data_IF_090658840815
#
_entry.id   IF_090658840815
#
_cell.length_a   1.000
_cell.length_b   1.000
_cell.length_c   1.000
_cell.angle_alpha   90.00
_cell.angle_beta   90.00
_cell.angle_gamma   90.00
#
_symmetry.space_group_name_H-M   'P 1'
#
loop_
_entity.id
_entity.type
_entity.pdbx_description
1 polymer ?
#
# COMPACT_ATOMS: atom_id res chain seq x y z
N UNK A 1 -6.38 -40.01 24.93
CA UNK A 1 -7.01 -40.30 23.60
C UNK A 1 -6.85 -38.73 22.66
N UNK A 2 -6.38 -38.46 21.88
CA UNK A 2 -6.26 -37.02 21.36
C UNK A 2 -7.57 -36.60 20.67
N UNK A 3 -8.46 -36.03 21.12
CA UNK A 3 -9.64 -35.10 20.60
C UNK A 3 -8.87 -34.38 19.40
N UNK A 4 -9.02 -35.15 17.94
CA UNK A 4 -8.49 -34.00 16.89
C UNK A 4 -9.87 -32.86 17.35
N UNK A 5 -8.93 -31.83 16.14
CA UNK A 5 -9.76 -30.33 16.20
C UNK A 5 -11.44 -30.87 15.24
N UNK A 6 -11.41 -31.54 14.40
CA UNK A 6 -12.75 -32.16 13.93
C UNK A 6 -12.93 -32.90 14.26
N UNK A 7 -13.07 -32.79 15.88
CA UNK A 7 -14.19 -33.46 16.82
C UNK A 7 -15.06 -32.76 17.63
N UNK A 8 -14.63 -31.30 16.84
CA UNK A 8 -14.96 -30.46 17.95
C UNK A 8 -16.40 -30.33 16.86
N UNK A 9 -17.71 -29.68 17.59
CA UNK A 9 -18.97 -29.08 16.86
C UNK A 9 -18.28 -28.12 15.44
N UNK A 10 -19.16 -28.20 14.92
CA UNK A 10 -19.08 -27.34 13.86
C UNK A 10 -18.93 -25.83 13.83
N UNK A 11 -19.81 -25.28 14.16
CA UNK A 11 -19.60 -23.93 15.17
C UNK A 11 -18.62 -23.28 15.47
N UNK A 12 -17.70 -24.42 16.46
CA UNK A 12 -16.82 -24.46 17.70
C UNK A 12 -15.31 -23.97 16.62
N UNK A 13 -15.43 -24.92 15.71
CA UNK A 13 -14.34 -25.30 14.64
C UNK A 13 -14.30 -24.04 13.84
N UNK A 14 -15.65 -23.70 12.81
CA UNK A 14 -15.58 -22.18 12.92
C UNK A 14 -15.62 -21.14 13.46
N UNK A 15 -15.40 -20.98 14.52
CA UNK A 15 -15.91 -19.75 15.62
C UNK A 15 -14.10 -19.47 15.48
N UNK A 16 -13.27 -21.11 16.26
CA UNK A 16 -12.15 -20.92 15.87
C UNK A 16 -11.17 -20.50 14.85
N UNK A 17 -11.38 -20.74 13.88
CA UNK A 17 -10.95 -20.60 12.41
C UNK A 17 -11.15 -18.66 12.37
N UNK A 18 -12.63 -18.07 12.12
CA UNK A 18 -12.93 -17.13 12.08
C UNK A 18 -12.42 -15.94 13.13
N UNK A 19 -11.98 -16.16 14.26
CA UNK A 19 -11.31 -15.12 15.45
C UNK A 19 -9.89 -15.44 15.50
N UNK A 20 -9.46 -16.98 15.32
CA UNK A 20 -8.08 -16.84 15.89
C UNK A 20 -7.04 -16.96 14.90
N UNK A 21 -7.22 -17.52 13.59
CA UNK A 21 -6.20 -17.38 12.27
C UNK A 21 -6.58 -16.35 11.44
N UNK A 22 -5.65 -15.76 10.84
CA UNK A 22 -5.29 -14.96 9.78
C UNK A 22 -5.55 -15.50 8.09
N UNK A 23 -5.97 -14.88 7.16
CA UNK A 23 -5.93 -15.46 5.78
C UNK A 23 -5.06 -16.38 5.37
N UNK A 24 -3.54 -16.49 5.81
CA UNK A 24 -2.42 -16.99 5.78
C UNK A 24 -2.96 -18.17 6.02
N UNK A 25 -3.03 -18.35 7.01
CA UNK A 25 -2.89 -19.96 7.89
C UNK A 25 -4.86 -20.48 7.78
N UNK A 26 -5.81 -19.50 7.21
CA UNK A 26 -6.95 -20.17 6.89
C UNK A 26 -6.50 -20.56 5.55
N UNK A 27 -5.54 -20.06 4.57
CA UNK A 27 -5.05 -20.60 3.19
C UNK A 27 -4.47 -21.78 3.27
N UNK A 28 -3.47 -22.24 4.25
CA UNK A 28 -2.84 -23.11 4.59
C UNK A 28 -3.31 -24.35 4.91
N UNK A 29 -4.96 -23.79 5.91
CA UNK A 29 -5.67 -25.36 6.36
C UNK A 29 -6.64 -25.56 5.01
N UNK A 30 -6.83 -24.53 3.95
CA UNK A 30 -7.78 -25.17 2.63
C UNK A 30 -6.55 -25.47 2.23
N UNK A 31 -5.30 -25.75 1.59
CA UNK A 31 -4.86 -26.58 0.76
C UNK A 31 -4.34 -27.50 1.78
N UNK A 32 -4.50 -27.98 2.72
CA UNK A 32 -3.71 -28.91 3.62
C UNK A 32 -4.71 -30.08 3.94
N UNK A 33 -6.21 -29.95 4.09
CA UNK A 33 -7.06 -30.89 3.75
C UNK A 33 -7.88 -30.55 3.18
N UNK A 34 -8.73 -31.74 2.47
CA UNK A 34 -10.15 -31.59 2.41
C UNK A 34 -11.26 -31.32 2.94
N UNK A 35 -11.09 -31.54 4.39
CA UNK A 35 -11.87 -31.79 5.79
C UNK A 35 -12.16 -29.92 5.88
N UNK A 36 -11.00 -29.92 6.53
CA UNK A 36 -10.78 -28.33 6.61
C UNK A 36 -10.82 -26.74 5.44
N UNK A 37 -10.60 -27.51 4.21
CA UNK A 37 -11.34 -26.74 2.87
C UNK A 37 -12.58 -26.42 3.17
N UNK A 38 -13.76 -26.65 3.50
CA UNK A 38 -14.98 -26.15 3.62
C UNK A 38 -14.98 -25.39 4.65
N UNK A 39 -14.61 -25.59 6.36
CA UNK A 39 -14.84 -24.44 7.02
C UNK A 39 -14.02 -23.51 6.47
N UNK A 40 -12.54 -23.42 6.29
CA UNK A 40 -11.45 -22.24 5.83
C UNK A 40 -12.35 -21.43 4.44
N UNK A 41 -12.84 -22.06 3.54
CA UNK A 41 -13.51 -21.50 2.43
C UNK A 41 -14.96 -20.73 3.19
N UNK A 42 -15.91 -21.36 3.70
CA UNK A 42 -16.49 -20.75 4.30
C UNK A 42 -16.21 -19.24 4.91
N UNK A 43 -15.28 -19.56 6.10
CA UNK A 43 -14.72 -18.16 6.79
C UNK A 43 -14.03 -17.27 6.16
N UNK A 44 -13.59 -17.79 4.86
CA UNK A 44 -12.57 -16.84 3.94
C UNK A 44 -13.59 -16.08 3.51
N UNK A 45 -14.51 -16.92 2.96
CA UNK A 45 -16.20 -15.64 2.59
C UNK A 45 -16.78 -14.93 3.23
N UNK A 46 -17.16 -15.56 4.23
CA UNK A 46 -17.81 -14.66 5.39
C UNK A 46 -16.90 -13.75 6.01
N UNK A 47 -16.09 -13.65 6.82
CA UNK A 47 -15.16 -12.96 7.41
C UNK A 47 -14.27 -11.91 6.31
N UNK A 48 -13.91 -12.50 5.38
CA UNK A 48 -12.76 -11.72 4.60
C UNK A 48 -13.97 -11.51 3.48
N UNK A 49 -14.95 -11.54 2.66
CA UNK A 49 -15.72 -11.66 1.87
C UNK A 49 -14.86 -11.34 0.50
N UNK A 50 -13.80 -12.94 0.22
CA UNK A 50 -13.54 -13.20 -0.72
C UNK A 50 -14.00 -14.30 -1.86
N UNK A 51 -14.54 -14.21 -3.05
CA UNK A 51 -14.99 -15.09 -3.84
C UNK A 51 -13.33 -16.53 -4.16
N UNK A 52 -14.00 -17.34 -3.62
CA UNK A 52 -13.43 -18.51 -3.50
C UNK A 52 -13.56 -19.60 -5.18
N UNK A 53 -14.36 -18.52 -5.98
CA UNK A 53 -14.12 -18.95 -7.41
C UNK A 53 -12.88 -19.07 -8.30
N UNK A 54 -12.25 -17.96 -7.78
CA UNK A 54 -10.58 -17.59 -7.64
C UNK A 54 -9.56 -18.06 -6.75
N UNK A 55 -8.84 -19.45 -6.65
CA UNK A 55 -8.21 -19.28 -6.21
C UNK A 55 -6.86 -18.54 -6.08
N UNK A 56 -6.73 -17.32 -7.32
CA UNK A 56 -6.03 -16.68 -6.91
C UNK A 56 -6.04 -15.45 -6.04
N UNK A 57 -7.30 -14.78 -6.21
CA UNK A 57 -7.43 -13.34 -5.32
C UNK A 57 -7.22 -13.92 -3.71
N UNK A 58 -7.43 -15.07 -3.34
CA UNK A 58 -7.02 -15.34 -2.30
C UNK A 58 -5.50 -15.88 -1.46
N UNK A 59 -4.45 -16.68 -2.61
CA UNK A 59 -3.20 -16.62 -2.87
C UNK A 59 -2.97 -15.56 -2.95
N UNK A 60 -3.26 -13.97 -3.95
CA UNK A 60 -2.61 -12.80 -3.79
C UNK A 60 -3.13 -12.43 -2.57
N UNK A 61 -4.10 -12.13 -1.75
CA UNK A 61 -3.87 -11.41 -0.69
C UNK A 61 -3.26 -11.91 0.60
N UNK A 62 -3.41 -13.36 0.96
CA UNK A 62 -2.41 -14.16 1.65
C UNK A 62 -0.99 -13.53 1.43
N UNK A 63 -0.50 -13.31 0.23
CA UNK A 63 0.75 -13.22 -0.14
C UNK A 63 0.90 -11.68 0.27
N UNK A 64 -0.13 -11.04 -0.11
CA UNK A 64 0.15 -9.39 0.41
C UNK A 64 -0.11 -9.12 1.69
N UNK A 65 -0.65 -10.13 2.45
CA UNK A 65 -0.59 -9.87 4.29
C UNK A 65 0.94 -10.03 4.68
N UNK A 66 1.69 -11.26 4.22
CA UNK A 66 3.42 -11.47 4.29
C UNK A 66 4.11 -10.41 3.98
N UNK A 67 3.77 -10.16 2.65
CA UNK A 67 4.65 -8.58 2.49
C UNK A 67 4.34 -7.64 3.29
N UNK A 68 3.02 -7.42 4.00
CA UNK A 68 2.64 -6.20 4.84
C UNK A 68 3.86 -6.10 6.11
N UNK A 69 3.57 -7.96 6.82
CA UNK A 69 4.09 -8.21 7.74
C UNK A 69 5.73 -7.79 7.66
N UNK A 70 6.37 -8.21 6.13
CA UNK A 70 7.98 -8.20 6.21
C UNK A 70 8.36 -6.55 6.58
N UNK A 71 7.34 -5.76 5.40
CA UNK A 71 7.73 -4.15 5.52
C UNK A 71 7.42 -3.73 6.57
N UNK A 72 6.78 -4.17 7.26
CA UNK A 72 6.67 -3.58 9.05
C UNK A 72 7.85 -4.18 9.51
N UNK A 73 8.59 -5.44 9.89
CA UNK A 73 9.60 -5.50 10.22
C UNK A 73 10.89 -5.19 9.90
N UNK A 74 11.00 -5.00 8.75
CA UNK A 74 12.72 -4.23 7.89
C UNK A 74 12.31 -2.46 8.31
N UNK A 75 10.72 -2.26 8.61
CA UNK A 75 10.98 -0.61 8.64
C UNK A 75 11.28 -0.17 10.31
N UNK A 76 11.13 -1.46 11.00
CA UNK A 76 11.72 -1.18 12.67
C UNK A 76 12.98 -1.64 12.78
N UNK A 77 13.91 -1.77 12.04
CA UNK A 77 15.54 -2.15 12.18
C UNK A 77 16.10 -0.87 11.92
N UNK A 78 16.29 -0.10 12.96
CA UNK A 78 16.86 1.22 13.14
C UNK A 78 18.39 0.79 13.08
N UNK A 79 19.36 1.27 12.47
CA UNK A 79 20.51 1.35 12.80
C UNK A 79 21.11 2.04 14.12
N UNK A 80 21.33 1.17 14.98
CA UNK A 80 22.45 1.54 16.55
C UNK A 80 23.10 2.59 16.30
N UNK A 81 22.82 4.07 16.87
CA UNK A 81 23.91 5.16 17.02
C UNK A 81 24.86 4.27 17.26
N UNK A 82 26.27 4.30 16.12
CA UNK A 82 27.52 4.33 16.49
C UNK A 82 27.94 5.89 16.77
N UNK A 83 28.04 5.81 18.11
CA UNK A 83 28.27 7.31 18.60
C UNK A 83 29.65 7.97 17.85
N UNK A 84 29.27 9.08 16.76
CA UNK A 84 30.17 10.07 16.65
C UNK A 84 29.29 11.64 16.28
N UNK A 85 29.45 12.42 17.54
CA UNK A 85 29.26 13.89 17.32
C UNK A 85 29.86 14.53 16.38
N UNK A 86 28.83 15.11 15.78
CA UNK A 86 28.91 16.60 15.58
C UNK A 86 27.67 17.32 14.08
N UNK A 87 27.04 18.47 14.82
CA UNK A 87 26.28 19.31 14.09
C UNK A 87 25.53 19.30 12.55
N UNK A 88 24.16 19.82 12.69
CA UNK A 88 23.70 20.08 11.34
C UNK A 88 23.37 19.34 10.18
N UNK A 89 22.54 18.58 9.76
CA UNK A 89 22.09 18.21 8.93
C UNK A 89 20.97 17.26 9.07
N UNK A 90 19.05 18.31 8.92
CA UNK A 90 17.70 17.26 9.43
C UNK A 90 17.77 16.64 8.20
N UNK A 91 17.86 16.96 7.14
CA UNK A 91 17.40 16.29 5.57
C UNK A 91 18.14 14.82 5.27
N UNK A 92 19.77 15.38 5.24
CA UNK A 92 19.98 14.22 4.53
C UNK A 92 20.11 12.78 4.98
N UNK A 93 19.96 12.96 6.57
CA UNK A 93 19.79 11.74 7.38
C UNK A 93 17.86 10.89 7.34
N UNK A 94 16.74 11.91 6.93
CA UNK A 94 15.40 10.89 6.34
C UNK A 94 16.28 10.43 4.59
N UNK A 95 16.80 11.56 4.36
CA UNK A 95 17.16 10.92 2.91
C UNK A 95 18.11 8.82 2.98
N UNK A 96 18.57 9.40 3.74
CA UNK A 96 19.61 7.85 4.42
C UNK A 96 18.57 6.95 4.63
N UNK A 97 17.62 7.48 5.35
CA UNK A 97 16.74 5.94 6.27
C UNK A 97 15.97 5.45 4.65
N UNK A 98 15.56 6.26 3.78
CA UNK A 98 14.77 5.88 3.17
C UNK A 98 14.96 5.32 1.74
N UNK A 99 16.25 5.53 1.01
CA UNK A 99 17.16 5.35 0.59
C UNK A 99 17.84 3.35 1.61
N UNK A 100 18.00 3.50 2.72
CA UNK A 100 18.22 2.01 3.20
C UNK A 100 17.00 1.49 3.06
N UNK A 101 15.38 1.85 3.11
CA UNK A 101 14.30 1.29 2.48
C UNK A 101 14.17 0.72 1.27
N UNK A 102 14.96 1.33 0.55
CA UNK A 102 14.83 1.16 -1.21
C UNK A 102 15.95 0.41 -1.37
N UNK A 103 16.80 0.51 -0.30
CA UNK A 103 18.08 -0.68 -1.09
C UNK A 103 18.41 -1.98 0.41
N UNK A 104 18.33 -1.80 1.48
CA UNK A 104 18.28 -2.88 2.48
C UNK A 104 17.04 -3.86 2.50
N UNK A 105 16.02 -3.92 1.16
CA UNK A 105 14.75 -4.57 0.94
C UNK A 105 15.61 -5.73 -0.15
N UNK A 106 16.50 -6.39 0.58
CA UNK A 106 16.94 -7.45 0.08
C UNK A 106 16.88 -9.02 1.13
N UNK A 107 16.15 -9.39 0.77
CA UNK A 107 15.34 -10.94 1.50
C UNK A 107 14.65 -11.51 0.74
N UNK A 108 15.19 -12.69 0.43
CA UNK A 108 14.85 -13.81 -0.34
C UNK A 108 13.76 -14.00 -0.38
N UNK A 109 12.92 -14.58 1.21
CA UNK A 109 11.53 -14.53 1.32
C UNK A 109 10.25 -13.87 0.85
N UNK A 110 10.91 -12.25 0.60
CA UNK A 110 10.25 -11.62 -0.45
C UNK A 110 10.07 -12.16 -2.45
N UNK A 111 11.12 -12.26 -2.15
CA UNK A 111 11.54 -13.15 -4.12
C UNK A 111 10.45 -13.90 -3.86
N UNK A 112 10.80 -14.83 -3.36
CA UNK A 112 10.37 -16.42 -3.16
C UNK A 112 8.45 -16.25 -2.96
N UNK A 113 7.94 -15.42 -2.30
CA UNK A 113 6.38 -14.56 -2.31
C UNK A 113 5.92 -13.88 -3.32
N UNK A 114 6.81 -13.07 -4.23
CA UNK A 114 6.94 -12.50 -5.56
C UNK A 114 6.75 -13.79 -6.11
N UNK A 115 7.69 -15.06 -6.36
CA UNK A 115 7.61 -15.60 -7.37
C UNK A 115 6.45 -16.78 -7.53
N UNK A 116 5.93 -17.14 -5.95
CA UNK A 116 4.66 -17.89 -5.46
C UNK A 116 3.37 -17.26 -6.20
N UNK A 117 3.11 -15.80 -6.12
CA UNK A 117 2.49 -14.71 -7.09
C UNK A 117 2.37 -14.98 -8.35
N UNK A 118 3.38 -14.96 -8.55
CA UNK A 118 3.63 -15.39 -10.46
C UNK A 118 3.17 -16.28 -10.96
N UNK A 119 3.62 -17.31 -10.32
CA UNK A 119 3.74 -18.95 -10.54
C UNK A 119 2.21 -19.31 -10.41
N UNK A 120 1.21 -18.40 -9.27
CA UNK A 120 -0.04 -18.48 -9.81
C UNK A 120 -0.34 -18.18 -10.51
N UNK A 121 -0.16 -16.74 -10.95
CA UNK A 121 -0.64 -16.06 -12.28
C UNK A 121 -0.56 -16.98 -13.53
N UNK A 122 0.53 -17.33 -13.72
CA UNK A 122 0.75 -18.40 -14.66
C UNK A 122 0.67 -19.73 -14.73
N UNK A 123 -0.25 -20.17 -13.88
CA UNK A 123 -0.11 -21.42 -13.44
C UNK A 123 -1.87 -21.35 -14.22
N UNK A 124 -1.77 -22.05 -15.28
CA UNK A 124 -3.00 -22.51 -16.31
C UNK A 124 -2.42 -23.70 -17.60
N UNK A 125 -3.01 -24.64 -17.77
CA UNK A 125 -2.98 -25.90 -18.15
C UNK A 125 -4.22 -25.66 -19.61
N UNK A 126 -3.34 -25.32 -20.97
CA UNK A 126 -4.54 -25.34 -21.90
C UNK A 126 -5.69 -24.90 -22.28
N UNK A 127 -6.19 -24.32 -23.82
CA UNK A 127 -6.47 -24.90 -24.92
C UNK A 127 -6.35 -24.07 -26.25
N UNK A 128 -6.61 -22.45 -25.94
CA UNK A 128 -6.59 -21.31 -27.04
C UNK A 128 -6.00 -20.11 -27.01
N UNK A 129 -5.33 -19.76 -28.12
CA UNK A 129 -3.85 -18.67 -28.03
C UNK A 129 -4.16 -17.32 -27.48
N UNK A 130 -5.61 -16.97 -28.31
CA UNK A 130 -6.55 -15.92 -27.72
C UNK A 130 -7.67 -15.65 -26.74
N UNK A 131 -7.86 -16.54 -26.52
CA UNK A 131 -8.70 -16.46 -24.78
C UNK A 131 -7.47 -16.98 -23.59
N UNK A 132 -6.05 -17.14 -24.32
CA UNK A 132 -5.22 -17.20 -23.02
C UNK A 132 -4.72 -15.52 -22.82
N UNK A 133 -4.59 -14.90 -24.21
CA UNK A 133 -3.91 -13.47 -24.18
C UNK A 133 -5.17 -12.75 -22.93
N UNK A 134 -6.37 -13.10 -22.85
CA UNK A 134 -7.30 -12.35 -22.43
C UNK A 134 -7.49 -12.40 -20.64
N UNK A 135 -7.22 -13.75 -20.46
CA UNK A 135 -7.40 -14.71 -19.49
C UNK A 135 -6.00 -13.96 -18.36
N UNK A 136 -4.89 -13.99 -19.14
CA UNK A 136 -3.80 -13.09 -18.51
C UNK A 136 -3.67 -12.07 -18.40
N UNK A 137 -4.06 -10.82 -19.03
CA UNK A 137 -4.52 -9.86 -19.16
C UNK A 137 -5.46 -9.33 -17.57
N UNK A 138 -6.60 -10.10 -17.96
CA UNK A 138 -7.37 -9.99 -16.94
C UNK A 138 -6.65 -10.32 -15.80
N UNK A 139 -6.03 -11.34 -15.33
CA UNK A 139 -5.42 -11.56 -13.98
C UNK A 139 -4.03 -10.52 -13.57
N UNK A 140 -3.69 -10.03 -14.58
CA UNK A 140 -2.48 -8.96 -13.99
C UNK A 140 -3.54 -7.80 -13.81
N UNK A 141 -4.74 -7.17 -14.30
CA UNK A 141 -5.41 -6.74 -13.99
C UNK A 141 -6.00 -6.55 -12.56
N UNK A 142 -6.00 -7.87 -11.88
CA UNK A 142 -6.60 -8.63 -10.86
C UNK A 142 -6.08 -8.74 -10.06
N UNK A 143 -4.91 -9.10 -10.52
CA UNK A 143 -3.49 -8.39 -9.12
C UNK A 143 -2.93 -7.28 -8.82
N UNK A 144 -3.40 -6.58 -10.21
CA UNK A 144 -2.81 -4.95 -10.40
C UNK A 144 -3.96 -4.11 -9.36
N UNK A 145 -4.77 -4.33 -9.52
CA UNK A 145 -6.14 -4.06 -8.72
C UNK A 145 -5.96 -4.45 -7.04
N UNK A 146 -5.60 -5.83 -6.72
CA UNK A 146 -5.27 -6.37 -5.28
C UNK A 146 -4.44 -5.62 -4.77
N UNK A 147 -3.36 -5.36 -4.85
CA UNK A 147 -2.05 -4.67 -4.90
C UNK A 147 -2.55 -3.62 -4.41
N UNK A 148 -3.04 -2.75 -5.17
CA UNK A 148 -3.73 -1.02 -5.45
C UNK A 148 -4.26 -1.10 -4.08
N UNK A 149 -5.92 -1.75 -3.99
CA UNK A 149 -6.33 -2.05 -2.85
C UNK A 149 -5.52 -1.95 -1.81
N UNK A 150 -4.49 -3.07 -1.18
CA UNK A 150 -3.97 -3.14 -0.10
C UNK A 150 -3.20 -2.07 0.27
N UNK A 151 -2.60 -1.48 -0.70
CA UNK A 151 -1.32 -0.29 -0.98
C UNK A 151 -1.82 1.57 -0.24
N UNK A 152 -3.58 0.81 -1.09
CA UNK A 152 -3.93 2.22 -0.43
C UNK A 152 -5.06 2.13 0.52
N UNK A 153 -6.16 1.37 0.62
CA UNK A 153 -7.14 0.97 1.34
C UNK A 153 -6.68 0.64 2.95
N UNK A 154 -5.73 -0.95 2.96
CA UNK A 154 -5.59 -1.82 3.61
C UNK A 154 -4.03 -1.02 5.00
N UNK A 155 -3.48 -0.47 3.85
CA UNK A 155 -2.22 0.96 4.40
C UNK A 155 -3.05 2.20 5.21
N UNK A 156 -4.03 2.96 4.82
CA UNK A 156 -4.64 3.63 5.45
C UNK A 156 -5.54 3.48 6.77
N UNK A 157 -6.75 2.14 6.41
CA UNK A 157 -7.10 1.44 7.85
C UNK A 157 -6.10 1.20 8.99
N UNK A 158 -4.75 0.52 8.85
CA UNK A 158 -3.30 0.80 9.77
C UNK A 158 -3.15 2.03 10.40
N UNK A 159 -3.00 3.34 9.07
CA UNK A 159 -2.62 4.28 9.29
C UNK A 159 -3.77 4.59 10.57
N UNK A 160 -5.44 4.93 10.55
CA UNK A 160 -6.28 4.98 11.42
C UNK A 160 -6.58 4.45 12.55
N UNK A 161 -5.90 3.23 12.50
CA UNK A 161 -5.96 2.50 13.72
C UNK A 161 -5.04 2.60 14.86
N UNK A 162 -3.94 3.51 14.21
CA UNK A 162 -2.86 4.11 15.17
C UNK A 162 -2.56 4.83 15.45
N UNK A 163 -3.24 6.10 14.42
CA UNK A 163 -3.49 7.49 14.43
C UNK A 163 -4.43 7.80 16.18
N UNK A 164 -5.34 6.32 16.04
CA UNK A 164 -6.64 7.12 17.07
C UNK A 164 -5.88 7.11 18.84
N UNK A 165 -4.54 7.58 18.96
CA UNK A 165 -3.78 8.03 20.15
C UNK A 165 -3.22 9.75 19.68
N UNK A 166 -3.32 10.02 18.75
CA UNK A 166 -2.83 11.86 18.71
C UNK A 166 -4.25 12.37 17.82
N UNK A 167 -5.31 12.82 18.11
CA UNK A 167 -5.89 14.52 17.58
C UNK A 167 -4.99 14.97 16.54
N UNK A 168 -4.49 15.21 14.98
CA UNK A 168 -3.56 16.02 14.47
C UNK A 168 -3.99 16.39 13.44
N UNK A 169 -5.18 15.63 12.70
CA UNK A 169 -5.61 16.35 11.46
C UNK A 169 -7.33 17.27 11.63
N UNK A 170 -7.44 17.93 12.77
CA UNK A 170 -8.45 18.58 12.17
C UNK A 170 -8.15 20.11 12.30
N UNK A 171 -9.45 20.48 11.43
CA UNK A 171 -8.91 21.56 10.52
C UNK A 171 -9.82 22.52 11.94
N UNK A 172 -8.92 23.01 12.85
CA UNK A 172 -9.11 24.13 13.86
C UNK A 172 -8.37 25.41 13.83
N UNK A 173 -9.21 26.30 13.40
CA UNK A 173 -9.19 27.67 13.41
C UNK A 173 -8.94 27.74 15.13
N UNK A 174 -8.21 27.99 16.02
CA UNK A 174 -8.05 28.02 17.14
C UNK A 174 -6.61 28.65 17.21
N UNK A 175 -6.04 30.12 17.30
CA UNK A 175 -5.04 30.32 18.03
C UNK A 175 -4.80 30.23 19.23
N UNK A 176 -3.40 28.48 19.47
CA UNK A 176 -2.56 28.05 20.84
C UNK A 176 -1.11 27.87 20.47
N UNK A 177 -0.25 28.27 21.65
CA UNK A 177 1.33 28.03 21.00
C UNK A 177 1.41 26.74 21.05
N UNK A 178 2.49 25.87 20.18
CA UNK A 178 2.88 24.48 20.75
C UNK A 178 3.83 24.46 21.87
N UNK A 179 3.29 23.61 22.83
CA UNK A 179 4.63 22.94 24.10
C UNK A 179 4.74 21.46 23.89
N UNK A 180 6.28 21.68 24.18
CA UNK A 180 6.93 20.27 24.47
C UNK A 180 6.68 19.06 23.67
N UNK A 181 8.62 18.73 23.58
CA UNK A 181 9.38 18.47 22.18
C UNK A 181 9.51 16.83 22.29
N UNK A 182 8.36 15.95 22.65
CA UNK A 182 8.09 14.40 22.86
C UNK A 182 7.34 13.61 21.48
N UNK A 183 6.55 14.49 20.69
CA UNK A 183 5.82 13.91 19.55
C UNK A 183 6.30 13.89 18.70
N UNK A 184 7.26 14.19 18.41
CA UNK A 184 7.95 14.37 16.89
C UNK A 184 9.05 12.75 16.70
N UNK A 185 8.96 12.43 17.63
CA UNK A 185 9.40 10.67 17.59
C UNK A 185 8.23 9.65 16.83
N UNK A 186 7.63 9.35 17.60
CA UNK A 186 6.59 8.29 16.71
C UNK A 186 6.07 8.40 15.45
N UNK A 187 5.76 9.72 14.94
CA UNK A 187 5.33 9.74 13.81
C UNK A 187 5.68 9.74 12.46
N UNK A 188 7.12 9.83 12.64
CA UNK A 188 8.90 9.30 11.67
C UNK A 188 8.66 8.16 11.67
N UNK A 189 8.29 7.00 12.40
CA UNK A 189 8.26 5.70 12.03
C UNK A 189 7.48 5.40 11.81
N UNK A 190 5.88 5.52 12.02
CA UNK A 190 4.74 5.27 11.44
C UNK A 190 4.99 5.67 9.87
N UNK A 191 5.28 6.44 9.38
CA UNK A 191 5.40 7.32 8.20
C UNK A 191 6.23 6.18 7.55
N UNK A 192 7.54 5.87 7.69
CA UNK A 192 9.01 5.17 7.33
C UNK A 192 8.24 3.85 7.11
N UNK A 193 7.44 3.25 8.26
CA UNK A 193 6.55 1.73 7.91
C UNK A 193 5.38 2.32 6.50
N UNK A 194 4.60 2.81 6.17
CA UNK A 194 3.98 3.32 5.23
C UNK A 194 4.42 3.52 4.01
N UNK A 195 5.37 3.79 3.89
CA UNK A 195 6.74 4.21 2.78
C UNK A 195 7.16 2.84 2.33
N UNK A 196 7.66 1.84 3.20
CA UNK A 196 8.06 0.84 2.97
C UNK A 196 7.45 -0.31 2.57
N UNK A 197 5.86 -0.08 2.64
CA UNK A 197 5.00 -1.26 2.22
C UNK A 197 4.72 -0.77 1.07
N UNK A 198 4.76 0.82 0.93
CA UNK A 198 4.71 1.06 -0.75
C UNK A 198 5.55 0.91 -1.55
N UNK A 199 6.84 0.78 -1.20
CA UNK A 199 8.24 0.44 -1.96
C UNK A 199 8.15 -1.39 -2.13
N UNK A 200 7.74 -1.90 -1.11
CA UNK A 200 7.43 -3.65 -1.42
C UNK A 200 6.22 -3.97 -2.33
N UNK A 201 5.54 -2.95 -2.78
CA UNK A 201 3.93 -3.80 -3.35
C UNK A 201 4.52 -2.99 -4.68
N UNK A 202 5.31 -2.10 -4.74
CA UNK A 202 5.74 -1.58 -6.14
C UNK A 202 7.02 -2.30 -6.58
N UNK A 203 7.98 -2.89 -5.89
CA UNK A 203 8.59 -4.37 -6.29
C UNK A 203 7.90 -5.13 -6.99
N UNK A 204 6.75 -5.52 -6.28
CA UNK A 204 6.08 -6.67 -6.78
C UNK A 204 5.72 -6.18 -7.90
N UNK A 205 4.76 -5.28 -8.06
CA UNK A 205 4.50 -4.49 -9.56
C UNK A 205 5.30 -4.59 -11.00
N UNK A 206 6.50 -4.36 -10.14
CA UNK A 206 7.60 -4.54 -11.18
C UNK A 206 8.29 -6.06 -11.72
N UNK A 207 8.31 -6.62 -10.65
CA UNK A 207 8.65 -8.30 -10.83
C UNK A 207 7.36 -7.94 -11.54
N UNK A 208 6.27 -8.24 -11.23
CA UNK A 208 4.71 -8.63 -12.42
C UNK A 208 5.07 -8.65 -14.26
N UNK A 209 5.29 -7.05 -14.23
CA UNK A 209 5.81 -6.46 -14.93
C UNK A 209 7.16 -7.11 -15.73
N UNK A 210 8.04 -7.55 -15.36
CA UNK A 210 8.95 -8.12 -15.67
C UNK A 210 9.15 -9.68 -16.48
N UNK A 211 7.98 -10.05 -15.34
CA UNK A 211 7.30 -11.79 -15.82
C UNK A 211 6.51 -11.78 -16.83
N UNK A 212 6.23 -10.98 -17.67
CA UNK A 212 5.30 -10.77 -18.37
C UNK A 212 5.61 -9.55 -19.39
N UNK A 213 6.38 -9.90 -20.18
CA UNK A 213 6.97 -8.63 -20.79
C UNK A 213 5.78 -8.34 -21.95
N UNK A 214 5.66 -9.28 -22.83
CA UNK A 214 4.76 -9.18 -23.91
C UNK A 214 3.01 -8.30 -23.05
N UNK A 215 3.30 -7.96 -22.06
CA UNK A 215 2.17 -7.62 -21.41
C UNK A 215 3.07 -6.02 -20.13
N UNK A 216 3.78 -5.68 -20.74
CA UNK A 216 4.19 -4.81 -19.81
C UNK A 216 3.72 -3.62 -19.56
N UNK A 217 2.65 -3.10 -20.35
CA UNK A 217 1.90 -1.97 -20.67
C UNK A 217 0.54 -1.91 -19.61
N UNK A 218 0.37 -3.14 -19.28
CA UNK A 218 -0.82 -3.51 -19.10
C UNK A 218 -0.53 -3.33 -17.41
N UNK A 219 0.33 -3.38 -16.79
CA UNK A 219 0.59 -3.34 -15.45
C UNK A 219 0.40 -1.99 -14.91
N UNK A 220 1.35 -0.57 -15.94
CA UNK A 220 1.27 0.60 -15.63
C UNK A 220 -0.05 0.84 -16.37
N UNK A 221 -1.04 0.73 -17.63
CA UNK A 221 -2.15 1.42 -17.54
C UNK A 221 -2.84 1.12 -16.67
N UNK A 222 -3.19 -0.21 -15.91
CA UNK A 222 -3.91 -1.04 -15.29
C UNK A 222 -3.85 -0.22 -13.80
N UNK A 223 -2.57 0.13 -13.38
CA UNK A 223 -2.09 0.83 -12.38
C UNK A 223 -3.05 2.04 -12.21
N UNK A 224 -2.71 3.06 -13.06
CA UNK A 224 -2.76 4.46 -13.79
C UNK A 224 -4.52 4.72 -13.54
N UNK A 225 -4.97 3.51 -14.56
CA UNK A 225 -6.21 3.71 -14.05
C UNK A 225 -6.88 3.55 -12.97
N UNK A 226 -6.56 2.66 -11.66
CA UNK A 226 -7.16 2.46 -10.39
C UNK A 226 -6.76 3.49 -9.59
N UNK A 227 -5.24 4.68 -10.08
CA UNK A 227 -5.42 5.75 -9.44
C UNK A 227 -6.55 7.11 -9.74
N UNK A 228 -6.56 6.84 -10.97
CA UNK A 228 -7.76 7.75 -11.74
C UNK A 228 -9.21 7.48 -10.99
N UNK A 229 -9.61 6.35 -10.92
CA UNK A 229 -11.03 5.77 -10.55
C UNK A 229 -11.14 6.06 -9.05
N UNK A 230 -9.52 5.63 -8.46
CA UNK A 230 -9.41 6.41 -6.63
C UNK A 230 -10.13 7.63 -6.74
N UNK A 231 -8.90 8.61 -7.58
CA UNK A 231 -9.28 10.33 -7.32
C UNK A 231 -10.69 10.74 -7.58
N UNK A 232 -11.11 10.10 -8.42
CA UNK A 232 -12.86 9.98 -8.97
C UNK A 232 -13.45 9.98 -7.84
N UNK A 233 -13.25 9.02 -7.19
CA UNK A 233 -14.08 8.38 -5.84
C UNK A 233 -13.82 9.23 -4.99
N UNK A 234 -12.69 9.49 -4.48
CA UNK A 234 -12.39 10.86 -3.47
C UNK A 234 -12.91 11.87 -3.48
N UNK A 235 -13.10 12.68 -4.89
CA UNK A 235 -13.68 13.94 -5.49
C UNK A 235 -14.77 13.52 -4.79
N UNK A 236 -15.99 12.81 -5.10
CA UNK A 236 -17.69 12.48 -4.65
C UNK A 236 -17.31 12.20 -3.43
N UNK A 237 -16.55 11.44 -2.80
CA UNK A 237 -16.67 11.28 -1.26
C UNK A 237 -16.35 12.83 -0.59
N UNK A 238 -15.38 13.64 -1.02
CA UNK A 238 -15.39 14.91 -0.52
C UNK A 238 -16.56 15.80 -0.81
N UNK A 239 -17.67 15.85 -1.62
CA UNK A 239 -18.52 16.26 -1.56
C UNK A 239 -19.85 15.60 -0.96
N UNK A 240 -19.68 14.67 -0.68
CA UNK A 240 -20.29 13.65 0.49
C UNK A 240 -20.78 14.46 1.77
N UNK A 241 -21.52 14.57 2.53
CA UNK A 241 -21.50 14.74 3.96
C UNK A 241 -20.91 13.47 4.60
N UNK A 242 -19.62 13.70 5.05
CA UNK A 242 -19.05 12.60 5.86
C UNK A 242 -19.26 12.93 7.36
N UNK A 243 -18.96 11.56 8.02
CA UNK A 243 -18.81 11.79 9.50
C UNK A 243 -16.74 11.93 9.42
N UNK A 244 -16.79 12.25 10.33
CA UNK A 244 -15.09 12.72 10.84
C UNK A 244 -14.14 11.65 10.96
N UNK A 245 -14.83 10.08 10.88
CA UNK A 245 -14.14 9.11 10.83
C UNK A 245 -13.75 8.85 9.58
N UNK A 246 -14.97 8.73 8.39
CA UNK A 246 -14.51 8.65 7.14
C UNK A 246 -13.74 9.30 6.47
N UNK A 247 -14.13 11.13 6.52
CA UNK A 247 -13.06 11.88 6.49
C UNK A 247 -11.51 11.32 6.77
N UNK A 248 -11.02 11.21 7.66
CA UNK A 248 -9.97 10.61 8.32
C UNK A 248 -9.14 9.58 7.55
N UNK A 249 -10.26 8.52 7.41
CA UNK A 249 -10.13 7.27 6.48
C UNK A 249 -9.83 7.70 5.01
N UNK A 250 -10.33 8.52 4.41
CA UNK A 250 -9.81 9.18 3.03
C UNK A 250 -9.07 9.74 3.29
N UNK A 251 -8.61 10.80 4.34
CA UNK A 251 -7.39 11.80 3.98
C UNK A 251 -6.29 10.62 3.81
N UNK A 252 -6.06 9.17 5.17
CA UNK A 252 -5.16 8.72 4.79
C UNK A 252 -4.95 7.94 3.47
N UNK A 253 -6.55 7.10 2.93
CA UNK A 253 -5.97 6.66 1.86
C UNK A 253 -5.55 7.61 0.44
N UNK A 254 -5.59 9.06 0.55
CA UNK A 254 -4.82 9.69 -0.56
C UNK A 254 -3.61 9.74 -0.12
N UNK A 255 -2.96 9.96 1.08
CA UNK A 255 -1.62 9.61 1.45
C UNK A 255 -1.29 8.18 0.88
N UNK A 256 -1.99 7.51 1.27
CA UNK A 256 -0.96 6.52 0.75
C UNK A 256 -1.06 5.73 -0.79
N UNK A 257 -1.85 6.45 -1.19
CA UNK A 257 -1.95 6.63 -3.09
C UNK A 257 -0.86 7.35 -3.46
N UNK A 258 -0.44 8.54 -2.97
CA UNK A 258 0.69 9.28 -2.61
C UNK A 258 2.22 8.36 -2.53
N UNK A 259 2.21 7.85 -1.28
CA UNK A 259 3.13 6.93 -1.57
C UNK A 259 3.43 5.74 -2.47
N UNK A 260 2.11 5.49 -2.73
CA UNK A 260 2.47 4.23 -3.62
C UNK A 260 2.75 4.81 -5.42
N UNK A 261 1.96 5.70 -5.57
CA UNK A 261 2.20 6.63 -6.52
C UNK A 261 4.31 7.14 -6.81
N UNK A 262 4.94 7.73 -6.00
CA UNK A 262 6.02 8.04 -5.55
C UNK A 262 6.71 7.00 -5.49
N UNK A 263 6.38 6.17 -5.12
CA UNK A 263 7.27 5.04 -5.00
C UNK A 263 7.44 4.13 -6.77
N UNK A 264 6.03 4.12 -7.40
CA UNK A 264 5.66 3.80 -8.40
C UNK A 264 6.65 4.73 -9.74
N UNK A 265 6.72 5.41 -9.51
CA UNK A 265 7.75 7.00 -10.32
C UNK A 265 9.10 6.24 -9.84
N UNK A 266 9.24 6.28 -9.03
CA UNK A 266 10.75 6.13 -8.05
C UNK A 266 11.44 4.67 -9.16
N UNK A 267 10.55 3.67 -8.96
CA UNK A 267 10.82 2.46 -9.74
C UNK A 267 10.34 2.51 -11.32
N UNK A 268 9.75 3.24 -11.70
CA UNK A 268 9.87 3.70 -13.23
C UNK A 268 8.77 2.42 -13.82
N UNK A 269 8.07 2.23 -12.61
CA UNK A 269 6.64 1.80 -13.44
C UNK A 269 5.51 2.45 -13.36
N UNK A 270 5.29 3.89 -13.12
CA UNK A 270 4.53 5.22 -13.55
C UNK A 270 5.61 6.16 -13.92
N UNK A 271 5.52 7.00 -15.31
CA UNK A 271 6.06 8.17 -15.80
C UNK A 271 5.40 9.04 -15.42
N UNK A 272 6.32 10.39 -15.38
CA UNK A 272 6.00 11.58 -15.00
C UNK A 272 4.79 12.15 -15.52
N UNK A 273 4.21 12.15 -16.05
CA UNK A 273 2.72 12.48 -17.07
C UNK A 273 1.86 11.51 -15.53
N UNK A 274 1.51 10.61 -14.98
CA UNK A 274 0.53 10.16 -14.78
C UNK A 274 0.64 10.57 -13.52
N UNK A 275 2.02 11.04 -12.58
CA UNK A 275 1.82 11.42 -11.58
C UNK A 275 1.54 13.17 -11.40
N UNK A 276 1.82 13.10 -12.83
CA UNK A 276 1.39 15.08 -12.97
C UNK A 276 -0.25 15.45 -13.31
N UNK A 277 -0.72 14.52 -13.99
CA UNK A 277 -2.52 14.29 -13.45
C UNK A 277 -2.58 13.73 -12.31
N UNK A 278 -2.17 12.91 -11.87
CA UNK A 278 -3.00 12.68 -10.33
C UNK A 278 -2.61 14.12 -9.23
N UNK A 279 -1.61 14.67 -9.18
CA UNK A 279 -1.66 15.72 -8.61
C UNK A 279 -2.19 17.02 -8.70
N UNK A 280 -2.11 17.42 -10.35
CA UNK A 280 -2.91 18.57 -10.52
C UNK A 280 -4.77 18.12 -9.95
N UNK A 281 -5.30 16.79 -10.42
CA UNK A 281 -6.43 16.12 -9.92
C UNK A 281 -6.82 16.56 -8.21
N UNK A 282 -5.52 15.77 -7.45
CA UNK A 282 -5.45 15.91 -6.22
C UNK A 282 -5.60 17.71 -6.23
N UNK A 283 -4.85 18.45 -6.56
CA UNK A 283 -4.94 19.88 -6.38
C UNK A 283 -6.74 20.64 -6.18
N UNK A 284 -7.32 20.28 -7.79
CA UNK A 284 -8.50 20.80 -7.82
C UNK A 284 -9.13 20.65 -6.74
N UNK A 285 -9.05 19.04 -6.28
CA UNK A 285 -10.42 18.33 -5.02
C UNK A 285 -10.14 19.02 -4.17
N UNK A 286 -9.15 19.33 -3.42
CA UNK A 286 -8.72 19.91 -2.34
C UNK A 286 -8.22 21.13 -2.49
N UNK A 287 -9.49 22.01 -2.68
CA UNK A 287 -9.29 23.44 -2.52
C UNK A 287 -9.14 24.24 -1.52
N UNK A 288 -9.40 25.54 -1.24
CA UNK A 288 -8.54 25.93 0.07
C UNK A 288 -9.06 25.39 1.15
N UNK A 289 -10.23 24.97 1.44
CA UNK A 289 -10.91 24.47 2.57
C UNK A 289 -10.11 23.02 2.95
N UNK A 290 -9.33 22.35 2.32
CA UNK A 290 -8.47 21.70 2.63
C UNK A 290 -6.81 21.65 2.74
N UNK A 291 -6.27 23.16 2.94
CA UNK A 291 -4.92 23.69 2.16
C UNK A 291 -3.78 23.21 2.89
N UNK A 292 -3.89 23.09 4.06
CA UNK A 292 -3.06 22.41 4.88
C UNK A 292 -3.11 21.30 4.95
N UNK A 293 -3.84 20.09 4.35
CA UNK A 293 -3.55 18.64 4.35
C UNK A 293 -2.99 18.35 2.58
N UNK A 294 -3.34 19.58 1.86
CA UNK A 294 -2.43 19.48 0.48
C UNK A 294 -1.54 19.84 0.54
N UNK A 295 -0.93 20.96 1.29
CA UNK A 295 0.54 21.51 1.03
C UNK A 295 1.34 20.05 2.15
N UNK A 296 0.74 19.42 3.28
CA UNK A 296 1.22 18.44 3.74
C UNK A 296 1.89 17.15 2.56
N UNK A 297 0.37 16.78 2.11
CA UNK A 297 0.85 16.02 1.12
C UNK A 297 1.59 15.81 -0.31
N UNK A 298 1.25 17.19 -0.89
CA UNK A 298 2.60 17.87 -1.66
C UNK A 298 3.54 17.71 -1.32
N UNK A 299 4.21 18.31 0.22
CA UNK A 299 5.38 18.24 0.74
C UNK A 299 5.83 16.88 0.78
N UNK A 300 5.62 15.98 1.32
CA UNK A 300 5.50 14.86 1.85
C UNK A 300 6.04 13.75 -0.25
N UNK A 301 5.31 14.19 -0.89
CA UNK A 301 5.18 13.54 -2.25
C UNK A 301 6.92 14.20 -2.94
N UNK A 302 7.11 15.59 -2.42
CA UNK A 302 8.61 16.16 -3.00
C UNK A 302 9.86 15.54 -2.55
N UNK A 303 9.56 15.54 -0.97
CA UNK A 303 10.60 15.50 -0.20
C UNK A 303 11.14 14.22 0.02
N UNK A 304 9.65 12.65 -0.12
CA UNK A 304 10.39 11.67 -0.38
C UNK A 304 10.35 10.68 -1.18
N UNK A 305 10.02 11.03 -2.38
CA UNK A 305 9.88 10.83 -3.54
C UNK A 305 10.67 11.33 -4.87
N UNK A 306 10.03 12.63 -5.12
CA UNK A 306 10.60 12.97 -6.27
C UNK A 306 12.28 13.51 -6.23
N UNK A 307 12.66 14.13 -5.06
CA UNK A 307 14.00 14.26 -5.19
C UNK A 307 14.85 12.72 -5.14
N UNK A 308 14.00 11.67 -4.87
CA UNK A 308 15.11 10.52 -4.88
C UNK A 308 15.33 10.13 -6.28
N UNK A 309 14.79 10.61 -6.98
CA UNK A 309 15.14 10.23 -8.51
C UNK A 309 16.13 11.61 -9.02
N UNK A 310 17.26 10.34 -9.14
CA UNK A 310 18.56 11.42 -9.08
C UNK A 310 18.60 12.39 -10.54
N UNK A 311 17.72 12.12 -11.32
CA UNK A 311 17.48 13.13 -12.95
C UNK A 311 16.31 14.20 -12.65
N UNK A 312 15.73 13.93 -11.72
CA UNK A 312 14.24 15.05 -11.34
C UNK A 312 14.71 16.27 -10.79
N UNK A 313 15.77 16.87 -10.13
CA UNK A 313 15.91 17.86 -9.64
C UNK A 313 15.88 19.42 -10.25
N UNK A 314 15.57 18.80 -11.69
CA UNK A 314 14.86 20.17 -12.31
C UNK A 314 13.57 19.47 -13.44
N UNK A 315 12.97 18.62 -13.26
CA UNK A 315 11.97 17.94 -13.37
C UNK A 315 10.18 19.26 -13.67
N UNK A 316 9.63 19.28 -14.63
CA UNK A 316 8.71 20.12 -14.41
C UNK A 316 7.38 20.01 -13.69
N UNK A 317 7.25 18.82 -13.29
CA UNK A 317 6.42 18.01 -12.24
C UNK A 317 7.14 18.42 -10.56
N UNK A 318 7.98 18.74 -10.47
CA UNK A 318 8.87 19.17 -9.58
C UNK A 318 8.92 20.51 -8.89
N UNK A 319 8.89 21.11 -10.48
CA UNK A 319 8.84 22.48 -10.19
C UNK A 319 7.11 22.89 -9.95
N UNK A 320 6.26 22.13 -10.92
CA UNK A 320 4.49 22.28 -10.47
C UNK A 320 4.29 22.08 -8.92
N UNK A 321 4.87 21.08 -8.41
CA UNK A 321 4.49 20.62 -7.13
C UNK A 321 5.05 21.80 -5.93
N UNK A 322 6.59 22.40 -6.44
CA UNK A 322 7.19 23.68 -5.34
C UNK A 322 5.90 24.93 -5.67
N UNK A 323 5.60 25.19 -6.87
CA UNK A 323 4.77 26.30 -6.76
C UNK A 323 3.10 26.04 -6.75
N UNK A 324 2.78 24.95 -6.33
CA UNK A 324 1.39 24.54 -5.88
C UNK A 324 1.61 24.60 -3.97
N UNK A 325 2.78 24.14 -3.76
CA UNK A 325 2.85 24.42 -2.54
C UNK A 325 3.45 25.55 -1.41
N UNK A 326 3.66 26.41 -2.61
CA UNK A 326 3.92 28.11 -2.33
C UNK A 326 2.66 29.34 -2.69
N UNK A 327 1.34 28.22 -3.11
CA UNK A 327 0.64 28.97 -3.49
C UNK A 327 -0.52 28.99 -1.98
N UNK A 328 -0.05 28.30 -1.21
CA UNK A 328 -0.81 27.84 0.08
C UNK A 328 -0.89 28.45 1.15
#
# INVERSE_FOLDING_TARGET
MATGLLDLPNELVMYILANFLDLSDLWRLHQTSSQLRMFASTVIQTTWKIDMKSSMKVQCRAALIVLQDMATQHAQIRPSPTTSSSSSTTTTTKMEALLTVVAGYDGEKEQVLQQKIMRGISSYKHKYVLIQDIDIRNRIRTAVGLIFHHAVFVSAIIRCRRSSSVSSFCCSNSSSPPSSSTETRKTNDNDAQHRALAIAMVRLLTKLDTSFDSYHREVTYTLADEIKAFLEYTGHKLLAKQTPQTQQLLLHSMSACFDLMGAALVFKVLGDNHVDYAVQRTCELFGSSCGNFKSVLLTDLLNHWLIMKREVGTSELCRYVRIEIEKM
#
